data_IF_786805301743
#
_entry.id   IF_786805301743
#
_cell.length_a   1.000
_cell.length_b   1.000
_cell.length_c   1.000
_cell.angle_alpha   90.00
_cell.angle_beta   90.00
_cell.angle_gamma   90.00
#
_symmetry.space_group_name_H-M   'P 1'
#
loop_
_entity.id
_entity.type
_entity.pdbx_description
1 polymer ?
#
# COMPACT_ATOMS: atom_id res chain seq x y z
N UNK A 1 3.48 6.01 8.75
CA UNK A 1 2.47 6.64 9.03
C UNK A 1 1.98 6.20 10.70
N UNK A 2 1.88 7.09 11.56
CA UNK A 2 1.37 6.57 12.28
C UNK A 2 0.06 5.55 12.76
N UNK A 3 -0.60 4.86 13.36
CA UNK A 3 -2.07 4.29 13.69
C UNK A 3 -2.48 5.00 14.27
N UNK A 4 -2.04 5.77 15.56
CA UNK A 4 -3.30 6.46 16.15
C UNK A 4 -4.44 6.49 16.45
N UNK A 5 -5.12 5.11 17.05
CA UNK A 5 -6.02 4.64 17.93
C UNK A 5 -6.93 4.02 16.76
N UNK A 6 -6.92 4.46 15.44
CA UNK A 6 -7.60 4.28 14.57
C UNK A 6 -7.66 5.21 13.24
N UNK A 7 -6.85 5.82 12.78
CA UNK A 7 -6.47 7.47 12.13
C UNK A 7 -5.66 8.19 12.24
N UNK A 8 -4.80 8.80 11.49
CA UNK A 8 -5.06 8.85 10.33
C UNK A 8 -4.08 7.96 9.50
N UNK A 9 -4.94 8.05 8.06
CA UNK A 9 -4.18 7.23 7.07
C UNK A 9 -4.54 7.53 5.96
N UNK A 10 -3.78 7.36 4.86
CA UNK A 10 -3.83 7.80 3.27
C UNK A 10 -3.26 6.22 2.39
N UNK A 11 -3.87 6.15 1.58
CA UNK A 11 -4.28 4.85 0.80
C UNK A 11 -3.59 5.66 -0.96
N UNK A 12 -2.64 6.02 -1.46
CA UNK A 12 -2.25 6.15 -2.57
C UNK A 12 -2.70 5.17 -3.43
N UNK A 13 -3.31 5.19 -4.63
CA UNK A 13 -3.10 4.47 -5.38
C UNK A 13 -2.03 4.79 -6.94
N UNK A 14 -1.51 3.68 -7.08
CA UNK A 14 -0.63 3.43 -8.93
C UNK A 14 -0.88 2.87 -9.47
N UNK A 15 -1.05 3.35 -10.80
CA UNK A 15 -1.57 2.42 -12.30
C UNK A 15 -0.74 1.97 -12.57
N UNK A 16 -1.03 1.03 -13.68
CA UNK A 16 -0.17 0.98 -14.89
C UNK A 16 -0.66 2.20 -16.20
N UNK A 17 -0.32 2.50 -16.77
CA UNK A 17 -0.06 3.48 -17.49
C UNK A 17 -1.78 3.42 -18.57
N UNK A 18 -1.81 2.48 -18.88
CA UNK A 18 -3.55 2.52 -19.76
C UNK A 18 -4.45 2.86 -19.21
N UNK A 19 -4.06 2.63 -17.28
CA UNK A 19 -5.12 2.89 -16.18
C UNK A 19 -5.29 4.59 -15.96
N UNK A 20 -4.05 5.03 -16.48
CA UNK A 20 -4.12 6.71 -16.34
C UNK A 20 -4.97 7.65 -15.71
N UNK A 21 -5.51 7.33 -17.06
CA UNK A 21 -6.95 8.25 -17.45
C UNK A 21 -8.18 7.99 -16.89
N UNK A 22 -8.20 6.94 -16.22
CA UNK A 22 -8.96 6.81 -14.97
C UNK A 22 -8.84 6.96 -13.54
N UNK A 23 -7.59 7.32 -13.51
CA UNK A 23 -7.43 7.89 -12.05
C UNK A 23 -8.13 9.15 -10.95
N UNK A 24 -8.30 9.43 -9.86
CA UNK A 24 -9.13 10.52 -9.20
C UNK A 24 -8.42 11.95 -9.94
N UNK A 25 -9.10 13.20 -10.33
CA UNK A 25 -9.25 13.96 -10.61
C UNK A 25 -9.51 14.84 -9.66
N UNK A 26 -8.91 16.51 -9.57
CA UNK A 26 -9.97 17.21 -8.47
C UNK A 26 -9.87 18.78 -9.22
N UNK A 27 -10.79 19.56 -9.35
CA UNK A 27 -10.63 20.80 -9.72
C UNK A 27 -9.87 22.26 -9.05
N UNK A 28 -9.55 21.39 -7.58
CA UNK A 28 -8.63 22.28 -7.01
C UNK A 28 -6.88 22.15 -6.93
N UNK A 29 -6.55 20.84 -7.78
CA UNK A 29 -5.43 20.27 -8.01
C UNK A 29 -4.50 21.20 -8.28
N UNK A 30 -3.19 21.44 -7.53
CA UNK A 30 -2.32 22.24 -8.31
C UNK A 30 -1.32 22.05 -9.16
N UNK A 31 -1.70 20.38 -9.97
CA UNK A 31 -0.90 20.33 -11.38
C UNK A 31 -1.72 19.75 -12.25
N UNK A 32 -2.09 19.83 -13.44
CA UNK A 32 -2.56 19.61 -14.61
C UNK A 32 -2.45 17.89 -14.55
N UNK A 33 -3.14 16.88 -14.41
CA UNK A 33 -3.05 15.66 -14.86
C UNK A 33 -1.99 14.95 -15.99
N UNK A 34 -0.75 14.65 -15.90
CA UNK A 34 0.15 13.98 -17.52
C UNK A 34 -0.70 13.21 -17.93
N UNK A 35 -2.10 13.85 -18.90
CA UNK A 35 -2.27 12.75 -19.85
C UNK A 35 -0.76 12.16 -20.72
N UNK A 36 -0.89 10.85 -21.27
CA UNK A 36 0.41 10.35 -21.57
C UNK A 36 -0.29 10.87 -23.41
N UNK A 37 1.18 11.30 -23.77
CA UNK A 37 1.45 11.69 -25.47
C UNK A 37 0.54 10.52 -26.29
N UNK A 38 -0.12 10.54 -26.91
CA UNK A 38 -0.97 10.29 -27.55
C UNK A 38 -2.20 9.37 -27.53
N UNK A 39 -2.80 9.74 -25.95
CA UNK A 39 -3.88 9.21 -25.99
C UNK A 39 -4.81 9.79 -26.72
N UNK A 40 -5.18 9.46 -28.38
CA UNK A 40 -6.56 9.37 -28.43
C UNK A 40 -8.07 8.66 -28.37
N UNK A 41 -7.90 9.08 -26.68
CA UNK A 41 -9.45 8.52 -26.17
C UNK A 41 -10.74 9.38 -27.03
N UNK A 42 -11.62 9.63 -27.12
CA UNK A 42 -12.30 10.54 -27.88
C UNK A 42 -12.83 11.34 -26.91
N UNK A 43 -11.82 12.42 -26.30
CA UNK A 43 -12.44 12.90 -25.26
C UNK A 43 -11.23 13.57 -24.91
N UNK A 44 -10.52 14.87 -25.91
CA UNK A 44 -8.98 16.02 -25.46
C UNK A 44 -10.38 16.48 -24.77
N UNK A 45 -9.76 16.21 -23.05
CA UNK A 45 -10.83 17.29 -22.55
C UNK A 45 -10.27 18.75 -22.21
N UNK A 46 -11.30 19.34 -23.14
CA UNK A 46 -10.42 20.89 -23.30
C UNK A 46 -10.97 21.70 -21.53
N UNK A 47 -11.11 21.06 -20.72
CA UNK A 47 -11.15 20.83 -19.16
C UNK A 47 -10.08 20.42 -18.38
N UNK A 48 -9.43 20.46 -17.29
CA UNK A 48 -8.99 19.53 -16.30
C UNK A 48 -9.64 18.90 -15.92
N UNK A 49 -9.27 17.67 -16.09
CA UNK A 49 -10.50 16.01 -15.27
C UNK A 49 -10.89 16.57 -13.73
N UNK A 50 -11.97 16.59 -13.67
CA UNK A 50 -12.57 16.89 -12.71
C UNK A 50 -13.21 15.55 -12.02
N UNK A 51 -12.81 14.26 -12.95
CA UNK A 51 -13.91 13.34 -12.21
C UNK A 51 -13.78 12.79 -11.55
N UNK A 52 -14.19 11.62 -11.34
CA UNK A 52 -13.80 10.72 -10.37
C UNK A 52 -13.38 11.14 -8.74
N UNK A 53 -13.78 12.48 -8.43
CA UNK A 53 -13.31 12.52 -6.67
C UNK A 53 -13.55 11.61 -6.04
N UNK A 54 -12.29 11.29 -4.76
CA UNK A 54 -12.84 10.46 -4.04
C UNK A 54 -12.32 10.89 -2.78
N UNK A 55 -11.77 12.11 -2.44
CA UNK A 55 -11.55 12.88 -1.47
C UNK A 55 -12.16 14.19 -1.35
N UNK A 56 -12.49 14.94 -0.09
CA UNK A 56 -12.30 16.58 -0.33
C UNK A 56 -11.34 17.33 -0.81
N UNK A 57 -10.05 16.63 0.02
CA UNK A 57 -8.92 18.24 -0.85
C UNK A 57 -8.58 17.00 -1.89
N UNK A 58 -7.34 17.59 -2.98
CA UNK A 58 -6.96 17.23 -4.10
C UNK A 58 -5.48 16.05 -3.67
N UNK A 59 -5.10 16.40 -2.50
CA UNK A 59 -4.13 15.63 -1.88
C UNK A 59 -5.01 14.37 -0.44
N UNK A 60 -5.87 14.40 -0.35
CA UNK A 60 -5.94 13.82 0.84
C UNK A 60 -5.81 14.21 2.11
N UNK A 61 -4.62 13.75 3.20
CA UNK A 61 -4.03 14.48 4.13
C UNK A 61 -2.47 14.77 3.97
N UNK A 62 -2.35 15.88 2.98
CA UNK A 62 -1.06 15.93 2.63
C UNK A 62 0.03 16.01 4.08
N UNK A 63 -0.71 16.46 4.70
CA UNK A 63 0.46 17.04 5.78
C UNK A 63 1.37 15.77 6.43
N UNK A 64 0.37 14.51 6.29
CA UNK A 64 1.16 13.37 6.69
C UNK A 64 2.56 12.98 5.99
N UNK A 65 1.94 12.97 4.64
CA UNK A 65 3.13 12.64 3.38
C UNK A 65 4.64 12.47 3.60
N UNK A 66 4.88 13.79 4.68
CA UNK A 66 6.15 13.67 4.27
C UNK A 66 6.96 12.34 5.74
N UNK A 67 5.86 11.48 6.07
CA UNK A 67 6.43 10.71 7.58
C UNK A 67 6.58 9.40 6.33
N UNK A 68 5.92 9.11 5.31
CA UNK A 68 6.02 8.10 4.36
C UNK A 68 7.58 8.37 3.43
N UNK A 69 7.79 10.21 3.19
CA UNK A 69 8.34 10.73 2.37
C UNK A 69 9.80 10.71 3.04
N UNK A 70 9.93 10.64 4.35
CA UNK A 70 11.13 10.74 5.09
C UNK A 70 11.92 8.87 5.08
N UNK A 71 10.94 7.95 5.70
CA UNK A 71 11.08 6.44 5.68
C UNK A 71 11.90 6.21 4.51
N UNK A 72 11.36 6.44 3.41
CA UNK A 72 11.66 6.19 2.15
C UNK A 72 13.31 6.45 1.78
N UNK A 73 13.42 7.53 2.02
CA UNK A 73 14.56 8.74 1.30
C UNK A 73 15.43 8.19 2.43
N UNK A 74 15.20 7.93 4.10
CA UNK A 74 16.05 7.78 4.95
C UNK A 74 17.16 6.13 4.96
N UNK A 75 15.76 4.94 4.59
CA UNK A 75 15.97 3.72 4.43
C UNK A 75 16.82 3.52 2.86
N UNK A 76 16.52 4.03 2.02
CA UNK A 76 16.85 3.93 0.26
C UNK A 76 16.81 2.49 -0.10
N UNK A 77 17.24 1.91 -0.66
CA UNK A 77 16.59 0.88 -1.86
C UNK A 77 17.25 -0.17 -1.11
N UNK A 78 17.98 -0.24 -0.50
CA UNK A 78 18.55 -1.29 0.80
C UNK A 78 17.86 -1.78 2.14
N UNK A 79 17.99 -0.42 2.62
CA UNK A 79 17.44 -0.10 3.97
C UNK A 79 15.96 -0.80 3.59
N UNK A 80 15.06 -0.31 2.43
CA UNK A 80 14.20 -0.78 2.55
C UNK A 80 13.75 -2.73 1.73
N UNK A 81 14.84 -3.23 1.05
CA UNK A 81 14.93 -4.51 1.00
C UNK A 81 15.28 -5.38 2.34
N UNK A 82 15.98 -4.65 3.31
CA UNK A 82 16.28 -5.42 4.35
C UNK A 82 15.48 -5.41 5.13
N UNK A 83 14.78 -4.23 5.41
CA UNK A 83 13.14 -4.27 6.42
C UNK A 83 12.36 -5.03 5.87
N UNK A 84 11.83 -5.19 4.29
CA UNK A 84 11.07 -6.20 3.87
C UNK A 84 11.75 -7.81 4.60
N UNK A 85 13.01 -7.85 4.26
CA UNK A 85 13.57 -8.98 4.54
C UNK A 85 13.78 -9.60 5.85
N UNK A 86 13.56 -8.37 7.16
CA UNK A 86 13.15 -8.65 8.48
C UNK A 86 12.80 -8.99 9.16
N UNK A 87 11.07 -8.15 8.14
CA UNK A 87 9.79 -9.00 8.42
C UNK A 87 9.35 -10.36 7.77
N UNK A 88 9.89 -10.81 7.13
CA UNK A 88 9.43 -12.44 6.61
C UNK A 88 10.47 -13.36 7.59
N UNK A 89 11.56 -12.92 7.97
CA UNK A 89 12.36 -13.46 8.87
C UNK A 89 11.80 -13.88 10.17
N UNK A 90 11.58 -12.47 10.55
CA UNK A 90 10.71 -12.39 12.03
C UNK A 90 9.65 -13.22 12.24
N UNK A 91 8.92 -13.07 10.70
CA UNK A 91 7.50 -14.03 10.69
C UNK A 91 7.29 -15.05 11.01
N UNK A 92 8.54 -15.66 10.07
CA UNK A 92 8.64 -17.05 9.71
C UNK A 92 9.84 -18.04 10.99
N UNK A 93 10.34 -16.93 11.98
CA UNK A 93 10.94 -17.49 13.48
C UNK A 93 9.99 -17.88 13.97
N UNK A 94 8.62 -16.63 14.08
CA UNK A 94 7.34 -16.79 15.37
C UNK A 94 6.97 -18.08 14.57
N UNK A 95 6.75 -17.99 13.30
CA UNK A 95 5.81 -19.63 12.77
C UNK A 95 6.38 -20.58 13.42
N UNK A 96 7.49 -21.23 13.07
CA UNK A 96 8.53 -22.03 13.15
C UNK A 96 8.44 -22.11 14.57
N UNK A 97 8.65 -21.52 15.39
CA UNK A 97 8.71 -21.08 17.21
C UNK A 97 7.24 -21.99 17.92
N UNK A 98 6.62 -21.66 17.28
CA UNK A 98 4.74 -21.78 17.74
C UNK A 98 4.02 -23.33 17.33
N UNK A 99 4.41 -23.50 16.12
CA UNK A 99 3.72 -24.80 15.10
C UNK A 99 3.90 -25.66 15.82
N UNK A 100 4.81 -26.16 16.91
CA UNK A 100 4.38 -27.60 17.40
C UNK A 100 3.82 -27.22 18.88
N UNK A 101 3.00 -25.75 19.16
CA UNK A 101 1.86 -25.67 20.15
C UNK A 101 0.92 -25.11 19.88
N UNK A 102 0.50 -24.39 18.32
CA UNK A 102 -0.13 -24.06 17.57
C UNK A 102 -0.02 -24.43 15.94
N UNK A 103 -1.26 -24.76 15.83
CA UNK A 103 -1.13 -25.07 13.38
C UNK A 103 -0.91 -24.35 13.09
N UNK A 104 0.12 -23.78 12.09
CA UNK A 104 0.06 -22.47 11.41
C UNK A 104 -0.86 -23.07 10.19
N UNK A 105 -1.82 -22.22 10.04
CA UNK A 105 -2.98 -22.36 9.27
C UNK A 105 -2.84 -22.21 8.10
N UNK A 106 -1.75 -21.68 7.48
CA UNK A 106 -1.54 -21.36 5.80
C UNK A 106 -0.47 -21.77 5.91
N UNK A 107 0.20 -22.06 4.63
CA UNK A 107 1.93 -21.68 4.38
C UNK A 107 2.19 -21.75 2.80
N UNK A 108 3.18 -21.36 2.66
CA UNK A 108 3.62 -21.25 0.66
C UNK A 108 4.56 -22.63 0.59
N UNK A 109 5.12 -22.39 -0.54
CA UNK A 109 6.33 -23.49 -1.05
C UNK A 109 7.12 -23.40 0.20
N UNK A 110 7.73 -25.30 0.26
CA UNK A 110 8.91 -25.32 1.93
C UNK A 110 8.41 -24.77 3.05
N UNK A 111 6.94 -24.43 3.06
CA UNK A 111 6.55 -24.38 4.76
C UNK A 111 6.51 -23.38 5.52
N UNK A 112 7.36 -22.23 4.21
CA UNK A 112 7.40 -20.81 4.92
C UNK A 112 6.02 -19.67 4.56
N UNK A 113 5.77 -18.75 5.60
CA UNK A 113 5.10 -17.79 5.54
C UNK A 113 5.57 -16.65 4.89
N UNK A 114 4.68 -15.46 4.65
CA UNK A 114 5.23 -14.14 4.18
C UNK A 114 5.55 -13.31 5.38
N UNK A 115 5.13 -12.30 5.63
CA UNK A 115 5.48 -11.37 6.82
C UNK A 115 4.54 -11.32 7.83
N UNK A 116 3.47 -12.77 7.55
CA UNK A 116 2.63 -13.07 8.74
C UNK A 116 2.08 -14.27 8.69
N UNK A 117 1.65 -14.32 9.94
CA UNK A 117 1.41 -16.37 10.20
C UNK A 117 0.06 -16.38 10.78
N UNK A 118 -0.97 -17.29 10.79
CA UNK A 118 -1.92 -17.82 11.10
C UNK A 118 -1.96 -18.64 11.86
N UNK A 119 -2.49 -18.64 13.82
CA UNK A 119 -2.09 -19.86 14.35
C UNK A 119 -3.92 -20.13 14.06
N UNK A 120 -4.10 -21.44 14.09
CA UNK A 120 -5.10 -21.70 14.58
C UNK A 120 -5.17 -22.37 16.01
N UNK A 121 -6.46 -21.59 16.85
CA UNK A 121 -6.70 -21.54 17.90
C UNK A 121 -8.26 -22.50 17.66
N UNK A 122 -8.83 -22.56 17.09
CA UNK A 122 -10.25 -23.16 16.96
C UNK A 122 -9.92 -24.56 17.78
N UNK A 123 -8.67 -25.70 17.71
CA UNK A 123 -8.88 -26.74 18.58
C UNK A 123 -8.63 -27.04 19.81
N UNK A 124 -8.40 -25.69 20.66
CA UNK A 124 -8.52 -25.44 21.72
C UNK A 124 -10.03 -25.02 22.50
N UNK A 125 -10.56 -24.59 21.45
CA UNK A 125 -12.10 -24.36 21.93
C UNK A 125 -13.28 -24.76 21.68
N UNK A 126 -13.22 -26.26 20.53
CA UNK A 126 -13.46 -27.17 20.02
C UNK A 126 -12.87 -28.66 21.28
#
# INVERSE_FOLDING_TARGET
>A
IPHGGGGPGVGPVAAKAHLAQFLPGHPMAQREWPLPEGSTGTGALEEPDHRNIVSAAPYGSPSILPISWAYVRMMGADGLKQATGAAVLAANYVAVRLRDHYPVLYSGDNGLVAHECILDLRPLTE
#
